data_IF_729378913131
#
_entry.id   IF_729378913131
#
_cell.length_a   1.000
_cell.length_b   1.000
_cell.length_c   1.000
_cell.angle_alpha   90.00
_cell.angle_beta   90.00
_cell.angle_gamma   90.00
#
_symmetry.space_group_name_H-M   'P 1'
#
loop_
_entity.id
_entity.type
_entity.pdbx_description
1 polymer ?
#
# COMPACT_ATOMS: atom_id res chain seq x y z
N UNK A 1 -6.39 9.43 -3.86
CA UNK A 1 -5.95 8.12 -3.61
C UNK A 1 -5.24 8.54 -2.38
N UNK A 2 -5.07 7.47 -1.68
CA UNK A 2 -4.21 7.00 -0.73
C UNK A 2 -3.50 5.75 -0.85
N UNK A 3 -2.00 5.10 -1.20
CA UNK A 3 -2.40 3.94 -1.28
C UNK A 3 -0.63 3.62 -0.06
N UNK A 4 -0.97 2.76 1.04
CA UNK A 4 -0.07 2.23 1.90
C UNK A 4 1.07 1.29 1.24
N UNK A 5 2.03 1.35 1.87
CA UNK A 5 3.72 0.56 1.01
C UNK A 5 4.13 -0.13 2.37
N UNK A 6 3.80 -1.61 2.45
CA UNK A 6 4.53 -1.87 3.37
C UNK A 6 5.87 -2.77 2.84
N UNK A 7 6.59 -2.70 3.88
CA UNK A 7 8.29 -3.41 3.49
C UNK A 7 8.16 -4.80 3.99
N UNK A 8 9.11 -5.58 3.11
CA UNK A 8 9.48 -6.78 3.69
C UNK A 8 9.37 -7.27 5.32
N UNK A 9 8.81 -7.75 5.92
CA UNK A 9 8.71 -8.50 7.21
C UNK A 9 9.96 -9.68 7.47
N UNK A 10 10.75 -10.46 6.34
CA UNK A 10 11.51 -11.08 6.83
C UNK A 10 11.74 -12.12 8.01
N UNK A 11 10.33 -12.36 7.99
CA UNK A 11 9.53 -13.24 9.51
C UNK A 11 8.92 -13.09 10.28
N UNK A 12 8.99 -11.46 10.16
CA UNK A 12 8.56 -10.93 11.65
C UNK A 12 6.76 -10.97 11.40
N UNK A 13 5.91 -11.56 11.68
CA UNK A 13 4.23 -11.69 11.38
C UNK A 13 3.35 -10.56 12.12
N UNK A 14 4.52 -10.25 13.54
CA UNK A 14 4.05 -9.36 14.79
C UNK A 14 4.59 -8.08 14.11
N UNK A 15 5.20 -7.75 13.80
CA UNK A 15 5.99 -6.44 13.40
C UNK A 15 4.92 -6.25 11.90
N UNK A 16 5.36 -6.72 11.65
CA UNK A 16 3.93 -6.94 10.02
C UNK A 16 2.31 -6.23 10.16
N UNK A 17 1.80 -7.14 11.18
CA UNK A 17 0.37 -7.10 11.52
C UNK A 17 0.44 -5.66 12.30
N UNK A 18 1.00 -5.03 13.31
CA UNK A 18 1.33 -4.04 13.76
C UNK A 18 1.39 -2.64 12.75
N UNK A 19 2.32 -3.04 11.69
CA UNK A 19 2.78 -2.01 10.59
C UNK A 19 1.27 -2.21 9.57
N UNK A 20 1.24 -3.34 9.54
CA UNK A 20 -0.50 -3.12 8.58
C UNK A 20 -1.70 -2.74 9.41
N UNK A 21 -2.17 -2.67 10.85
CA UNK A 21 -2.75 -1.62 11.52
C UNK A 21 -2.51 -0.42 11.24
N UNK A 22 -1.45 0.21 11.46
CA UNK A 22 -1.21 1.73 11.41
C UNK A 22 -1.43 2.13 9.92
N UNK A 23 -1.20 1.54 8.81
CA UNK A 23 -1.91 1.75 7.54
C UNK A 23 -3.35 1.40 7.78
N UNK A 24 -3.74 0.96 7.99
CA UNK A 24 -5.58 1.18 8.09
C UNK A 24 -6.24 1.89 8.75
N UNK A 25 -5.19 2.19 10.17
CA UNK A 25 -6.47 3.07 11.19
C UNK A 25 -5.73 4.48 11.05
N UNK A 26 -4.29 4.52 11.21
CA UNK A 26 -3.82 5.65 11.27
C UNK A 26 -3.71 6.68 10.23
N UNK A 27 -2.98 5.63 8.71
CA UNK A 27 -2.97 6.13 7.67
C UNK A 27 -4.09 6.83 6.63
N UNK A 28 -5.00 5.76 7.19
CA UNK A 28 -6.38 5.56 6.29
C UNK A 28 -5.69 5.29 4.84
N UNK A 29 -4.81 4.45 4.60
CA UNK A 29 -5.03 4.00 3.49
C UNK A 29 -6.11 3.31 2.45
N UNK A 30 -6.24 3.59 1.31
CA UNK A 30 -7.34 3.00 0.23
C UNK A 30 -7.11 1.91 0.39
N UNK A 31 -6.01 1.15 -0.10
CA UNK A 31 -5.45 0.34 -0.16
C UNK A 31 -3.36 0.13 0.33
N UNK A 32 -3.44 -1.20 0.72
CA UNK A 32 -2.04 -1.00 1.06
C UNK A 32 -1.03 -2.34 0.37
N UNK A 33 -0.18 -1.96 -0.15
CA UNK A 33 0.55 -3.16 -0.65
C UNK A 33 1.70 -3.79 0.18
N UNK A 34 2.26 -4.91 0.43
CA UNK A 34 2.96 -5.29 1.18
C UNK A 34 4.07 -5.74 -0.22
N UNK A 35 5.66 -5.47 -0.05
CA UNK A 35 6.41 -5.15 -1.14
C UNK A 35 6.88 -6.73 -1.04
N UNK A 36 7.37 -7.74 0.36
CA UNK A 36 7.38 -8.39 0.17
C UNK A 36 6.74 -9.98 -0.36
N UNK A 37 7.52 -10.69 -0.70
CA UNK A 37 6.73 -12.01 -1.83
C UNK A 37 7.16 -12.96 -0.88
N UNK A 38 7.24 -13.35 0.36
CA UNK A 38 7.13 -14.51 1.12
C UNK A 38 5.88 -15.01 2.17
N UNK A 39 5.04 -14.68 1.48
CA UNK A 39 3.75 -14.97 1.82
C UNK A 39 3.47 -14.61 2.97
N UNK A 40 3.88 -13.81 3.67
CA UNK A 40 3.80 -13.58 4.81
C UNK A 40 2.91 -12.50 5.32
N UNK A 41 2.17 -11.99 4.57
CA UNK A 41 1.09 -11.30 4.66
C UNK A 41 -0.43 -11.85 4.56
N UNK A 42 -0.31 -12.87 3.78
CA UNK A 42 -1.39 -13.73 3.52
C UNK A 42 -1.73 -14.37 4.53
N UNK A 43 -0.27 -15.09 5.59
CA UNK A 43 -0.35 -15.30 6.94
C UNK A 43 -1.22 -14.79 7.49
N UNK A 44 -0.68 -13.55 8.25
CA UNK A 44 -0.70 -12.65 9.38
C UNK A 44 -2.21 -12.06 8.63
N UNK A 45 -2.86 -11.86 7.01
CA UNK A 45 -4.40 -11.65 7.32
C UNK A 45 -5.27 -12.85 7.91
N UNK A 46 -4.87 -14.10 7.27
CA UNK A 46 -5.62 -14.70 7.51
C UNK A 46 -5.75 -14.96 9.11
N UNK A 47 -4.77 -15.49 9.78
CA UNK A 47 -4.65 -15.62 11.35
C UNK A 47 -5.31 -14.48 11.85
N UNK A 48 -5.30 -12.81 11.46
CA UNK A 48 -6.46 -11.89 12.04
C UNK A 48 -7.29 -12.13 11.79
N UNK A 49 -7.77 -12.19 10.38
CA UNK A 49 -9.61 -12.52 10.23
C UNK A 49 -10.17 -13.58 11.05
N UNK A 50 -9.80 -14.87 11.48
CA UNK A 50 -9.99 -15.40 12.07
C UNK A 50 -10.03 -15.06 13.83
N UNK A 51 -8.99 -14.32 14.17
CA UNK A 51 -9.08 -13.63 15.69
C UNK A 51 -10.55 -12.69 15.35
N UNK A 52 -10.32 -11.63 14.59
CA UNK A 52 -11.65 -11.05 14.83
C UNK A 52 -13.03 -11.28 14.82
N UNK A 53 -13.09 -12.55 13.91
CA UNK A 53 -14.83 -13.12 13.82
C UNK A 53 -14.38 -14.15 14.78
N UNK A 54 -13.81 -14.97 15.41
CA UNK A 54 -14.31 -16.72 16.20
C UNK A 54 -14.29 -17.50 15.65
N UNK A 55 -14.32 -17.83 14.21
CA UNK A 55 -14.97 -18.78 13.28
C UNK A 55 -13.95 -18.77 11.95
N UNK A 56 -15.24 -19.21 10.87
CA UNK A 56 -14.93 -19.04 9.71
C UNK A 56 -14.60 -17.84 9.24
N UNK A 57 -13.59 -17.39 8.68
CA UNK A 57 -13.54 -15.87 8.13
C UNK A 57 -13.80 -15.45 6.52
N UNK A 58 -14.33 -16.64 5.83
CA UNK A 58 -15.06 -16.57 4.85
C UNK A 58 -15.95 -15.87 4.37
N UNK A 59 -16.23 -14.87 3.36
CA UNK A 59 -17.81 -14.38 3.09
C UNK A 59 -18.74 -15.19 3.12
N UNK A 60 -18.90 -16.40 2.46
CA UNK A 60 -19.74 -17.40 2.07
C UNK A 60 -20.53 -17.57 3.73
N UNK A 61 -19.51 -17.17 5.01
CA UNK A 61 -19.96 -17.84 6.34
C UNK A 61 -20.15 -16.47 7.12
N UNK A 62 -20.94 -15.69 6.63
CA UNK A 62 -21.33 -14.41 7.11
C UNK A 62 -22.91 -14.19 7.80
N UNK A 63 -23.71 -14.86 6.98
CA UNK A 63 -24.58 -14.86 7.20
C UNK A 63 -25.20 -16.41 8.26
N UNK A 64 -24.38 -17.09 8.39
CA UNK A 64 -23.90 -18.18 9.95
C UNK A 64 -23.92 -17.51 10.70
N UNK A 65 -22.46 -17.16 10.73
CA UNK A 65 -21.85 -15.90 12.24
C UNK A 65 -23.15 -15.46 12.70
N UNK A 66 -23.49 -14.38 11.10
CA UNK A 66 -25.06 -13.27 12.26
C UNK A 66 -26.35 -14.04 12.73
N UNK A 67 -26.36 -14.94 12.14
CA UNK A 67 -27.45 -16.23 12.48
C UNK A 67 -27.14 -16.15 13.95
N UNK A 68 -25.58 -17.05 14.45
CA UNK A 68 -25.55 -17.35 15.60
C UNK A 68 -25.31 -16.24 16.20
N UNK A 69 -24.65 -15.10 16.13
CA UNK A 69 -24.57 -13.92 17.07
C UNK A 69 -25.88 -13.00 17.02
N UNK A 70 -26.81 -13.01 16.49
CA UNK A 70 -27.79 -12.15 16.50
C UNK A 70 -29.06 -12.34 16.94
N UNK A 71 -29.69 -14.22 17.27
CA UNK A 71 -31.06 -14.38 17.76
C UNK A 71 -31.36 -14.14 18.48
N UNK A 72 -30.95 -13.77 19.99
CA UNK A 72 -31.04 -13.13 21.32
C UNK A 72 -30.16 -12.86 21.72
N UNK A 73 -28.75 -11.67 20.51
CA UNK A 73 -28.04 -10.92 21.40
C UNK A 73 -28.50 -9.75 21.75
N UNK A 74 -27.62 -8.78 22.52
CA UNK A 74 -27.97 -7.41 23.67
C UNK A 74 -27.36 -6.59 21.83
N UNK A 75 -28.08 -5.13 22.08
CA UNK A 75 -27.53 -4.10 21.39
C UNK A 75 -25.96 -4.12 21.06
N UNK A 76 -25.25 -4.36 22.37
CA UNK A 76 -23.63 -4.27 22.49
C UNK A 76 -23.03 -5.00 21.58
N UNK A 77 -23.52 -6.85 21.78
CA UNK A 77 -23.32 -7.84 21.24
C UNK A 77 -23.12 -8.07 19.76
N UNK A 78 -24.34 -7.30 19.67
CA UNK A 78 -24.37 -6.76 17.46
C UNK A 78 -23.44 -6.39 17.64
N UNK A 79 -23.48 -4.93 18.29
CA UNK A 79 -22.41 -3.78 18.11
C UNK A 79 -20.93 -4.38 17.78
N UNK A 80 -20.41 -5.20 18.44
CA UNK A 80 -18.96 -6.08 18.79
C UNK A 80 -19.17 -6.77 17.25
N UNK A 81 -20.34 -7.86 17.01
CA UNK A 81 -20.12 -8.46 15.39
C UNK A 81 -20.02 -7.45 14.35
N UNK A 82 -20.96 -6.38 14.21
CA UNK A 82 -20.49 -5.40 13.26
C UNK A 82 -19.48 -4.75 13.01
N UNK A 83 -18.76 -4.15 14.40
CA UNK A 83 -17.22 -3.93 14.46
C UNK A 83 -16.37 -5.33 13.84
N UNK A 84 -16.18 -6.30 14.56
CA UNK A 84 -15.84 -6.96 14.04
C UNK A 84 -15.74 -7.70 12.44
N UNK A 85 -16.86 -7.83 11.84
CA UNK A 85 -16.98 -7.70 10.68
C UNK A 85 -16.50 -6.44 9.84
N UNK A 86 -16.36 -5.44 10.25
CA UNK A 86 -16.05 -4.50 9.27
C UNK A 86 -15.18 -4.24 9.14
N UNK A 87 -13.56 -4.56 10.55
CA UNK A 87 -12.91 -4.37 10.87
C UNK A 87 -12.38 -5.87 9.77
N UNK A 88 -12.76 -7.33 9.42
CA UNK A 88 -12.28 -8.05 8.39
C UNK A 88 -12.48 -7.88 7.29
N UNK A 89 -13.46 -6.83 6.93
CA UNK A 89 -13.76 -6.04 6.07
C UNK A 89 -12.54 -5.25 5.17
N UNK A 90 -12.40 -4.64 6.13
CA UNK A 90 -11.36 -3.56 6.12
C UNK A 90 -9.86 -4.40 5.58
N UNK A 91 -9.24 -6.06 5.93
CA UNK A 91 -8.32 -6.31 5.74
C UNK A 91 -8.56 -6.60 3.95
N UNK A 92 -9.15 -6.83 3.11
CA UNK A 92 -9.47 -6.58 1.92
C UNK A 92 -8.35 -5.75 1.39
N UNK A 93 -8.20 -4.66 1.72
CA UNK A 93 -7.42 -3.17 1.47
C UNK A 93 -6.02 -3.94 1.44
N UNK A 94 -5.82 -5.12 2.35
CA UNK A 94 -4.51 -5.37 2.47
C UNK A 94 -4.18 -6.49 1.22
N UNK A 95 -2.83 -6.31 0.16
CA UNK A 95 -2.87 -6.90 -1.19
C UNK A 95 -1.01 -7.00 -0.88
N UNK A 96 -0.35 -7.97 -1.61
CA UNK A 96 0.88 -8.74 -1.67
C UNK A 96 0.90 -8.36 -3.36
N UNK A 97 2.42 -8.17 -3.61
CA UNK A 97 2.81 -7.91 -4.92
C UNK A 97 2.65 -9.47 -5.14
N UNK A 98 1.96 -9.80 -6.94
CA UNK A 98 1.65 -10.91 -7.27
C UNK A 98 2.19 -12.08 -7.02
N UNK A 99 4.14 -11.69 -7.49
CA UNK A 99 5.12 -12.86 -7.23
C UNK A 99 6.31 -11.84 -7.34
N UNK A 100 7.56 -12.41 -7.26
CA UNK A 100 9.42 -11.75 -7.29
C UNK A 100 9.16 -11.13 -8.39
N UNK A 101 8.97 -11.62 -9.14
CA UNK A 101 9.61 -11.04 -10.80
C UNK A 101 8.01 -9.88 -11.80
N UNK A 102 6.93 -10.06 -10.43
CA UNK A 102 5.91 -9.18 -11.18
C UNK A 102 6.12 -8.13 -11.09
N UNK A 103 5.46 -7.12 -12.10
CA UNK A 103 5.00 -5.80 -11.21
C UNK A 103 3.43 -5.18 -11.47
N UNK A 104 3.34 -4.42 -10.57
CA UNK A 104 1.80 -3.85 -10.39
C UNK A 104 2.24 -2.30 -10.64
N UNK A 105 1.20 -1.64 -11.38
CA UNK A 105 1.23 -0.93 -11.98
C UNK A 105 -0.08 0.15 -11.37
N UNK A 106 0.21 1.38 -10.65
CA UNK A 106 -0.45 2.11 -10.13
C UNK A 106 -0.56 3.28 -10.70
N UNK A 107 -1.95 3.89 -10.87
CA UNK A 107 -1.73 5.48 -11.45
C UNK A 107 -2.81 6.16 -10.55
N UNK A 108 -1.86 7.20 -10.56
CA UNK A 108 -2.54 7.88 -9.40
C UNK A 108 -2.61 9.64 -10.21
N UNK A 109 -4.18 9.59 -10.69
CA UNK A 109 -4.58 10.65 -11.57
C UNK A 109 -3.81 10.08 -13.16
N UNK A 110 -2.30 10.85 -13.47
CA UNK A 110 -1.73 10.61 -14.87
C UNK A 110 -0.47 10.23 -14.46
N UNK A 111 -0.17 10.44 -13.23
CA UNK A 111 1.13 9.41 -12.56
C UNK A 111 1.22 8.22 -12.52
N UNK A 112 2.04 7.50 -13.36
CA UNK A 112 2.19 6.12 -13.20
C UNK A 112 3.48 6.18 -12.04
N UNK A 113 3.31 4.95 -11.30
CA UNK A 113 3.84 3.82 -10.05
C UNK A 113 3.99 2.69 -10.19
N UNK A 114 5.43 2.44 -10.64
CA UNK A 114 5.83 1.04 -10.66
C UNK A 114 6.03 0.27 -9.85
N UNK A 115 5.08 -0.77 -9.28
CA UNK A 115 5.40 -1.52 -8.09
C UNK A 115 6.42 -2.57 -8.26
N UNK A 116 7.64 -3.67 -7.52
CA UNK A 116 8.37 -4.27 -7.81
C UNK A 116 8.91 -5.09 -6.35
N UNK A 117 9.31 -6.42 -6.16
CA UNK A 117 9.56 -6.29 -4.92
C UNK A 117 11.03 -6.19 -5.61
N UNK A 118 12.46 -7.20 -6.52
CA UNK A 118 13.77 -6.27 -6.29
C UNK A 118 13.57 -5.19 -8.00
N UNK A 119 14.26 -4.30 -7.77
CA UNK A 119 14.69 -3.54 -8.41
C UNK A 119 15.69 -3.79 -9.37
N UNK A 120 16.64 -4.77 -9.72
CA UNK A 120 17.46 -4.83 -10.11
C UNK A 120 16.70 -5.59 -11.09
N UNK A 121 15.28 -5.80 -11.52
CA UNK A 121 14.19 -6.77 -12.53
C UNK A 121 14.02 -5.39 -13.28
N UNK A 122 13.79 -4.23 -12.99
CA UNK A 122 13.46 -3.08 -13.83
C UNK A 122 14.14 -3.25 -15.01
N UNK A 123 13.59 -3.33 -15.88
CA UNK A 123 13.68 -2.91 -17.76
C UNK A 123 13.65 -1.44 -18.08
N UNK A 124 14.24 -1.04 -19.51
CA UNK A 124 13.78 0.16 -19.97
C UNK A 124 12.30 0.22 -19.89
N UNK A 125 11.78 -0.66 -20.33
CA UNK A 125 10.36 -0.29 -20.69
C UNK A 125 9.20 -0.06 -19.17
N UNK A 126 9.70 -0.83 -18.35
CA UNK A 126 9.09 -0.20 -17.21
C UNK A 126 9.44 0.82 -16.84
N UNK A 127 10.78 1.55 -16.90
CA UNK A 127 11.16 2.89 -16.63
C UNK A 127 10.72 3.74 -16.80
N UNK A 128 10.21 3.90 -18.60
CA UNK A 128 10.65 4.81 -19.55
C UNK A 128 8.87 5.77 -18.73
N UNK A 129 7.45 4.60 -18.88
CA UNK A 129 6.74 5.78 -18.53
C UNK A 129 6.08 5.69 -16.87
N UNK A 130 7.60 5.31 -15.63
CA UNK A 130 6.99 5.67 -14.71
C UNK A 130 7.83 6.85 -14.11
N UNK A 131 7.12 7.51 -13.41
CA UNK A 131 7.55 8.80 -12.89
C UNK A 131 7.97 8.21 -11.13
N UNK A 132 7.91 7.18 -10.70
CA UNK A 132 7.60 6.79 -9.10
C UNK A 132 7.78 4.84 -9.56
N UNK A 133 9.18 4.82 -9.07
CA UNK A 133 9.39 3.93 -8.95
C UNK A 133 9.69 3.27 -7.37
N UNK A 134 9.02 2.01 -7.09
CA UNK A 134 8.41 1.51 -5.82
C UNK A 134 8.82 0.26 -5.57
N UNK A 135 10.14 -0.59 -4.69
CA UNK A 135 10.42 -1.50 -4.36
C UNK A 135 10.78 -1.92 -2.96
N UNK A 136 10.45 -3.05 -3.11
CA UNK A 136 10.72 -3.85 -1.67
C UNK A 136 12.15 -4.23 -1.20
N UNK A 137 13.22 -5.18 -1.84
CA UNK A 137 13.95 -5.27 -1.47
C UNK A 137 14.92 -4.01 -1.48
N UNK A 138 15.02 -3.71 -0.06
CA UNK A 138 16.51 -2.60 0.35
C UNK A 138 16.69 -2.82 1.73
N UNK A 139 17.65 -2.78 1.65
CA UNK A 139 18.29 -2.74 3.37
C UNK A 139 18.22 -1.47 4.01
N UNK A 140 17.34 -0.34 3.33
CA UNK A 140 17.21 1.07 4.06
C UNK A 140 15.89 1.72 3.92
N UNK A 141 14.83 2.42 4.04
CA UNK A 141 14.09 3.04 3.88
C UNK A 141 14.90 4.51 2.78
N UNK A 142 14.11 4.57 1.62
CA UNK A 142 14.52 5.09 0.80
C UNK A 142 13.39 6.42 -0.02
N UNK A 143 13.84 7.46 -0.04
CA UNK A 143 13.24 8.07 -1.50
C UNK A 143 13.93 9.35 -2.21
N UNK A 144 14.55 9.22 -3.06
CA UNK A 144 15.57 9.31 -3.91
C UNK A 144 15.01 9.75 -5.28
N UNK A 145 15.61 11.05 -5.64
CA UNK A 145 15.01 11.61 -7.16
C UNK A 145 16.17 11.36 -8.03
N UNK A 146 16.04 10.66 -9.37
CA UNK A 146 16.72 11.00 -10.48
C UNK A 146 16.08 11.48 -11.64
N UNK A 147 16.45 12.30 -11.90
CA UNK A 147 16.01 13.62 -13.03
C UNK A 147 14.48 13.34 -13.00
N UNK A 148 13.34 12.97 -13.55
CA UNK A 148 11.91 12.98 -13.28
C UNK A 148 11.75 12.14 -12.65
N UNK A 149 12.08 11.19 -12.13
CA UNK A 149 11.49 9.63 -11.49
C UNK A 149 11.96 10.09 -9.85
N UNK A 150 11.54 9.23 -9.06
CA UNK A 150 11.57 9.05 -7.85
C UNK A 150 11.64 6.99 -8.05
N UNK A 151 12.44 7.22 -6.85
CA UNK A 151 12.94 5.88 -6.02
C UNK A 151 12.58 6.06 -5.05
N UNK A 152 11.33 5.08 -4.52
CA UNK A 152 11.26 4.72 -3.29
C UNK A 152 11.11 3.10 -2.70
N UNK A 153 11.71 2.99 -1.21
CA UNK A 153 11.35 2.05 -0.67
C UNK A 153 11.11 2.40 1.23
N UNK A 154 10.12 1.61 1.61
CA UNK A 154 9.61 1.70 2.80
C UNK A 154 11.24 1.26 3.24
N UNK A 155 11.68 0.15 2.77
CA UNK A 155 12.80 -0.59 4.08
C UNK A 155 12.02 -2.01 4.59
N UNK A 156 13.28 -2.29 5.42
CA UNK A 156 12.07 -3.73 6.09
C UNK A 156 11.05 -3.30 7.33
N UNK A 157 10.11 -4.05 7.55
CA UNK A 157 9.16 -3.35 8.51
C UNK A 157 9.73 -2.90 9.66
N UNK A 158 10.46 -3.28 10.05
CA UNK A 158 11.18 -3.63 11.43
C UNK A 158 12.47 -2.54 11.53
N UNK A 159 12.77 -1.85 10.63
CA UNK A 159 13.57 -0.56 10.55
C UNK A 159 13.20 -0.02 11.32
N UNK A 160 13.89 1.22 11.66
CA UNK A 160 13.41 1.76 13.08
C UNK A 160 13.03 3.54 12.41
N UNK A 161 13.75 3.53 11.28
CA UNK A 161 13.65 4.62 10.56
C UNK A 161 12.56 4.51 9.41
N UNK A 162 11.91 3.42 9.27
CA UNK A 162 11.09 2.85 7.76
C UNK A 162 10.08 1.80 8.35
N UNK A 163 10.40 0.48 7.39
CA UNK A 163 8.62 -0.35 7.47
C UNK A 163 7.24 -0.01 6.62
N UNK A 164 7.41 1.04 6.47
CA UNK A 164 5.96 2.04 6.48
C UNK A 164 6.17 3.01 5.25
N UNK A 165 5.68 3.14 3.75
CA UNK A 165 5.60 4.65 3.50
C UNK A 165 4.39 4.77 2.61
N UNK A 166 3.42 5.99 2.35
CA UNK A 166 2.49 6.34 1.84
C UNK A 166 2.39 7.05 0.79
N UNK A 167 1.77 6.52 -0.22
CA UNK A 167 1.90 7.87 -1.65
C UNK A 167 0.14 7.87 -1.69
N UNK A 168 0.58 9.69 -1.71
CA UNK A 168 -0.85 10.17 -1.58
C UNK A 168 -1.09 11.64 -2.49
N UNK A 169 -1.99 11.60 -3.48
CA UNK A 169 -2.53 12.08 -3.88
C UNK A 169 -2.75 13.69 -3.36
N UNK A 170 -2.52 14.51 -3.43
CA UNK A 170 -2.63 15.93 -3.04
C UNK A 170 -4.40 16.72 -3.89
N UNK A 171 -4.56 17.73 -3.60
CA UNK A 171 -5.60 18.40 -4.18
C UNK A 171 -5.45 19.03 -5.23
N UNK A 172 -3.96 19.10 -5.53
CA UNK A 172 -3.62 19.91 -7.15
C UNK A 172 -2.74 18.91 -7.65
N UNK A 173 -3.37 17.41 -7.49
CA UNK A 173 -2.98 16.24 -8.67
C UNK A 173 -1.45 15.47 -8.03
N UNK A 174 -0.61 16.81 -7.18
CA UNK A 174 0.58 16.11 -6.52
C UNK A 174 0.89 14.96 -6.22
N UNK A 175 1.84 13.76 -6.51
CA UNK A 175 1.74 12.71 -4.73
C UNK A 175 2.83 13.11 -4.38
N UNK A 176 2.83 12.65 -3.10
CA UNK A 176 3.68 12.80 -1.95
C UNK A 176 3.96 11.29 -1.24
N UNK A 177 4.78 11.34 -1.08
CA UNK A 177 5.69 9.79 -0.62
C UNK A 177 6.10 10.43 0.92
N UNK A 178 5.41 9.70 1.90
CA UNK A 178 5.68 10.07 3.11
C UNK A 178 6.32 8.78 4.30
N UNK A 179 7.67 8.57 4.26
CA UNK A 179 8.16 7.70 5.24
C UNK A 179 8.15 7.78 6.68
N UNK A 180 7.27 6.64 7.21
CA UNK A 180 6.62 6.39 8.89
C UNK A 180 7.68 5.44 9.63
N UNK A 181 8.75 5.85 10.53
CA UNK A 181 8.80 5.21 11.76
C UNK A 181 8.21 4.34 12.33
N UNK A 182 9.50 3.43 13.32
CA UNK A 182 8.29 2.24 14.27
C UNK A 182 7.05 2.63 15.75
N UNK A 183 7.46 4.19 15.45
CA UNK A 183 6.34 4.90 16.36
C UNK A 183 5.58 5.54 15.82
N UNK A 184 5.58 5.34 14.41
CA UNK A 184 4.16 5.94 13.49
C UNK A 184 4.62 7.42 13.04
N UNK A 185 5.91 8.08 13.62
CA UNK A 185 5.95 9.37 13.87
C UNK A 185 6.64 9.49 11.53
N UNK A 186 5.98 10.52 10.95
CA UNK A 186 6.97 10.88 9.82
C UNK A 186 8.31 11.32 10.01
N UNK A 187 8.90 10.40 9.14
CA UNK A 187 10.69 10.34 9.36
C UNK A 187 11.00 11.27 7.69
N UNK A 188 10.12 11.31 6.63
CA UNK A 188 11.06 11.95 5.58
C UNK A 188 9.23 11.71 5.15
N UNK A 189 9.05 13.40 4.14
CA UNK A 189 8.54 13.41 3.29
C UNK A 189 8.85 14.64 2.36
N UNK A 190 8.54 14.20 0.83
CA UNK A 190 8.41 14.82 -0.22
C UNK A 190 7.54 14.65 -0.99
N UNK A 191 7.38 15.66 -2.17
CA UNK A 191 6.15 15.59 -3.24
C UNK A 191 7.55 14.45 -4.28
N UNK A 192 7.03 13.97 -4.58
CA UNK A 192 7.37 12.50 -5.42
C UNK A 192 7.60 12.35 -6.76
N UNK A 193 6.05 13.36 -7.43
CA UNK A 193 5.76 13.46 -8.62
C UNK A 193 4.53 14.63 -8.40
N UNK A 194 4.39 14.94 -10.03
CA UNK A 194 3.23 16.15 -10.43
C UNK A 194 2.63 15.53 -11.77
N UNK A 195 1.23 15.53 -11.76
CA UNK A 195 1.14 15.33 -12.92
C UNK A 195 1.41 16.06 -14.39
N UNK A 196 1.28 15.24 -15.34
CA UNK A 196 1.88 16.15 -16.18
C UNK A 196 0.87 17.02 -16.87
N UNK A 197 1.45 18.28 -16.53
CA UNK A 197 0.29 19.09 -17.55
C UNK A 197 0.85 19.63 -18.70
N UNK A 198 0.00 19.06 -19.51
CA UNK A 198 0.65 18.58 -20.93
C UNK A 198 1.45 19.57 -21.77
N UNK A 199 2.54 19.08 -22.03
CA UNK A 199 3.81 19.42 -22.66
C UNK A 199 2.90 20.41 -23.98
N UNK A 200 3.60 21.68 -23.74
CA UNK A 200 2.58 22.88 -24.38
C UNK A 200 3.00 22.66 -26.26
N UNK A 201 1.95 21.52 -27.11
CA UNK A 201 2.84 21.46 -28.37
C UNK A 201 2.23 22.61 -28.84
N UNK A 202 3.52 22.98 -29.63
CA UNK A 202 3.44 24.17 -30.67
C UNK A 202 4.05 23.34 -31.74
N UNK A 203 2.72 23.66 -32.75
CA UNK A 203 2.76 23.37 -34.38
C UNK A 203 3.03 24.85 -34.75
N UNK A 204 4.52 24.32 -35.15
CA UNK A 204 4.68 25.85 -36.11
C UNK A 204 3.96 25.09 -37.31
N UNK A 205 3.15 25.94 -37.47
CA UNK A 205 2.69 25.55 -39.29
C UNK A 205 3.53 26.43 -40.50
N UNK A 206 4.37 25.41 -41.07
CA UNK A 206 5.40 26.04 -42.24
C UNK A 206 4.35 26.96 -43.69
N UNK A 207 5.13 27.92 -43.19
CA UNK A 207 4.39 29.16 -44.13
C UNK A 207 4.96 28.79 -45.72
N UNK A 208 4.37 28.35 -46.47
CA UNK A 208 4.25 28.16 -47.68
C UNK A 208 4.53 29.35 -48.52
N UNK A 209 5.78 29.89 -49.30
CA UNK A 209 5.94 30.39 -49.95
C UNK A 209 7.28 30.46 -50.72
#
# INVERSE_FOLDING_TARGET
MRLGLIGPAKRNPKVLRERAEFVLDELRADRAVYLGVDGALDDVVKHWAHELVKGDPSDSAVWQRAAQSCANASAQQINAFLSAERRRQQLKQLECLPHANARTIELFESVVAVLIHDKALLDEEDMLPASILVFGRSAEPVIHKIGLRCFLSPGPVTHPSGGVALLAEEEDGNVRASLYGIDGSVVKSEVVAQPNRGARMTVQGGAAS
#
